data_IF_197506638538
#
_entry.id   IF_197506638538
#
_cell.length_a   1.000
_cell.length_b   1.000
_cell.length_c   1.000
_cell.angle_alpha   90.00
_cell.angle_beta   90.00
_cell.angle_gamma   90.00
#
_symmetry.space_group_name_H-M   'P 1'
#
loop_
_entity.id
_entity.type
_entity.pdbx_description
1 polymer ?
#
# COMPACT_ATOMS: atom_id res chain seq x y z
N UNK A 1 21.52 -1.22 -16.15
CA UNK A 1 20.40 -2.21 -15.64
C UNK A 1 20.30 -3.18 -16.28
N UNK A 2 18.66 -3.16 -17.02
CA UNK A 2 18.33 -4.22 -17.84
C UNK A 2 18.94 -4.84 -18.65
N UNK A 3 19.61 -4.05 -19.70
CA UNK A 3 20.88 -4.88 -20.77
C UNK A 3 21.74 -5.56 -20.07
N UNK A 4 22.13 -5.26 -18.73
CA UNK A 4 23.38 -5.67 -18.11
C UNK A 4 22.96 -7.13 -17.53
N UNK A 5 21.50 -6.56 -17.31
CA UNK A 5 21.47 -8.42 -16.42
C UNK A 5 21.25 -9.11 -17.67
N UNK A 6 21.44 -9.19 -18.98
CA UNK A 6 21.35 -10.46 -19.58
C UNK A 6 22.66 -11.11 -19.48
N UNK A 7 24.07 -10.45 -19.30
CA UNK A 7 25.22 -11.30 -18.71
C UNK A 7 25.57 -11.35 -17.15
N UNK A 8 24.44 -10.87 -16.68
CA UNK A 8 24.53 -11.13 -14.99
C UNK A 8 24.54 -9.29 -14.51
N UNK A 9 24.15 -8.80 -13.57
CA UNK A 9 24.32 -6.92 -13.08
C UNK A 9 24.86 -7.57 -11.42
N UNK A 10 25.53 -8.40 -11.61
CA UNK A 10 26.10 -8.92 -9.99
C UNK A 10 27.99 -8.87 -9.81
N UNK A 11 28.79 -8.26 -9.31
CA UNK A 11 29.90 -8.24 -9.06
C UNK A 11 30.97 -9.93 -10.04
N UNK A 12 30.18 -10.61 -9.75
CA UNK A 12 30.61 -12.14 -10.21
C UNK A 12 29.96 -12.94 -11.72
N UNK A 13 29.18 -11.38 -12.07
CA UNK A 13 28.20 -12.19 -13.43
C UNK A 13 27.18 -12.76 -12.92
N UNK A 14 26.71 -13.12 -11.61
CA UNK A 14 24.99 -13.04 -11.51
C UNK A 14 24.04 -12.31 -11.64
N UNK A 15 23.07 -12.81 -11.56
CA UNK A 15 21.56 -12.25 -11.58
C UNK A 15 21.32 -11.42 -10.20
N UNK A 16 21.63 -9.99 -9.57
CA UNK A 16 20.52 -9.86 -8.45
C UNK A 16 19.23 -10.13 -8.52
N UNK A 17 19.10 -10.08 -7.83
CA UNK A 17 17.72 -10.42 -6.54
C UNK A 17 16.59 -9.81 -7.03
N UNK A 18 16.98 -8.43 -6.86
CA UNK A 18 16.07 -7.02 -6.98
C UNK A 18 15.85 -6.77 -8.39
N UNK A 19 16.94 -7.04 -9.19
CA UNK A 19 16.63 -7.78 -11.16
C UNK A 19 15.87 -8.56 -11.25
N UNK A 20 15.45 -9.73 -10.75
CA UNK A 20 14.48 -10.94 -10.82
C UNK A 20 12.94 -10.12 -10.31
N UNK A 21 13.45 -9.43 -8.89
CA UNK A 21 11.91 -9.03 -8.55
C UNK A 21 11.56 -7.55 -9.57
N UNK A 22 12.10 -6.96 -9.96
CA UNK A 22 11.74 -5.68 -10.76
C UNK A 22 11.20 -6.00 -11.68
N UNK A 23 11.76 -6.96 -12.43
CA UNK A 23 10.96 -7.94 -13.53
C UNK A 23 9.76 -9.21 -13.31
N UNK A 24 9.31 -9.12 -12.50
CA UNK A 24 8.13 -9.91 -12.07
C UNK A 24 7.23 -9.01 -11.27
N UNK A 25 7.52 -7.78 -11.27
CA UNK A 25 6.42 -6.70 -10.59
C UNK A 25 5.35 -6.71 -11.68
N UNK A 26 5.16 -6.57 -12.59
CA UNK A 26 3.91 -6.76 -13.57
C UNK A 26 2.90 -7.88 -13.04
N UNK A 27 3.42 -9.16 -13.16
CA UNK A 27 3.06 -10.62 -12.61
C UNK A 27 2.79 -10.72 -11.51
N UNK A 28 3.12 -9.63 -10.85
CA UNK A 28 2.65 -9.57 -9.11
C UNK A 28 1.70 -8.57 -9.10
N UNK A 29 1.49 -7.46 -10.23
CA UNK A 29 0.36 -6.65 -9.97
C UNK A 29 -0.56 -7.43 -10.01
N UNK A 30 -0.53 -8.37 -11.56
CA UNK A 30 -1.76 -8.83 -11.99
C UNK A 30 -1.94 -10.24 -11.08
N UNK A 31 -1.24 -10.82 -9.84
CA UNK A 31 -1.36 -11.63 -9.22
C UNK A 31 -2.29 -11.00 -7.96
N UNK A 32 -2.12 -9.93 -7.22
CA UNK A 32 -2.39 -8.58 -6.28
C UNK A 32 -3.89 -8.16 -6.76
N UNK A 33 -3.60 -8.20 -7.99
CA UNK A 33 -5.66 -7.40 -8.44
C UNK A 33 -6.60 -8.86 -8.43
N UNK A 34 -5.85 -9.96 -8.69
CA UNK A 34 -6.92 -10.76 -8.96
C UNK A 34 -7.15 -11.96 -7.40
N UNK A 35 -5.98 -11.23 -6.38
CA UNK A 35 -6.27 -12.37 -5.07
C UNK A 35 -7.98 -12.10 -4.73
N UNK A 36 -8.26 -13.33 -4.23
CA UNK A 36 -9.36 -13.13 -3.01
C UNK A 36 -9.56 -12.29 -2.07
N UNK A 37 -10.41 -11.68 -1.30
CA UNK A 37 -10.50 -10.69 -0.34
C UNK A 37 -9.65 -11.46 0.58
N UNK A 38 -9.69 -12.83 1.36
CA UNK A 38 -9.66 -13.36 2.45
C UNK A 38 -7.70 -13.07 1.89
N UNK A 39 -7.03 -13.76 0.94
CA UNK A 39 -5.93 -13.72 0.48
C UNK A 39 -5.67 -12.37 0.62
N UNK A 40 -5.96 -11.48 -0.02
CA UNK A 40 -5.48 -10.02 0.14
C UNK A 40 -5.39 -9.85 1.25
N UNK A 41 -6.76 -9.08 2.69
CA UNK A 41 -6.06 -9.22 3.45
C UNK A 41 -5.06 -10.58 4.45
N UNK A 42 -4.61 -11.51 4.03
CA UNK A 42 -3.61 -11.83 4.53
C UNK A 42 -2.24 -11.69 3.85
N UNK A 43 -2.17 -11.42 2.51
CA UNK A 43 -1.26 -10.30 1.87
C UNK A 43 -0.98 -9.10 2.75
N UNK A 44 -1.42 -8.15 2.71
CA UNK A 44 -1.79 -7.22 3.12
C UNK A 44 -0.69 -7.01 4.67
N UNK A 45 -1.86 -8.06 5.37
CA UNK A 45 -1.04 -8.43 7.04
C UNK A 45 0.06 -8.91 7.03
N UNK A 46 0.00 -9.73 6.21
CA UNK A 46 1.90 -10.78 6.75
C UNK A 46 3.19 -10.52 5.68
N UNK A 47 2.17 -10.34 4.43
CA UNK A 47 3.93 -10.19 3.44
C UNK A 47 4.10 -8.79 2.96
N UNK A 48 3.34 -7.48 3.19
CA UNK A 48 3.52 -6.20 2.38
C UNK A 48 4.65 -5.73 2.74
N UNK A 49 5.01 -6.01 4.28
CA UNK A 49 6.52 -5.30 4.64
C UNK A 49 7.20 -5.95 4.32
N UNK A 50 7.36 -7.38 3.94
CA UNK A 50 8.48 -8.50 3.36
C UNK A 50 8.71 -7.64 1.88
N UNK A 51 7.64 -7.62 1.30
CA UNK A 51 7.14 -7.43 -0.45
C UNK A 51 8.14 -5.91 -0.45
N UNK A 52 7.99 -4.94 0.18
CA UNK A 52 8.13 -3.89 0.28
C UNK A 52 9.94 -3.65 1.16
N UNK A 53 10.55 -4.62 1.38
CA UNK A 53 11.69 -4.41 2.14
C UNK A 53 12.48 -4.98 0.84
N UNK A 54 11.50 -5.86 -0.37
CA UNK A 54 12.72 -6.22 -1.13
C UNK A 54 12.77 -4.87 -2.53
N UNK A 55 11.35 -4.14 -2.72
CA UNK A 55 11.24 -3.32 -3.94
C UNK A 55 11.95 -2.02 -3.87
N UNK A 56 11.94 -1.94 -1.99
CA UNK A 56 13.07 -0.32 -1.70
C UNK A 56 14.02 -0.58 -0.88
N UNK A 57 14.80 -1.92 -1.01
CA UNK A 57 15.83 -1.90 -0.59
C UNK A 57 16.59 -0.57 -0.35
N UNK A 58 17.15 -0.58 1.07
CA UNK A 58 17.94 0.22 1.50
C UNK A 58 19.32 0.34 0.74
N UNK A 59 19.83 1.53 -0.06
CA UNK A 59 21.38 1.28 -0.47
C UNK A 59 22.58 0.74 0.45
N UNK A 60 22.78 -0.39 0.18
CA UNK A 60 23.88 -0.76 0.85
C UNK A 60 25.05 -0.16 1.79
N UNK A 61 25.79 0.94 1.03
CA UNK A 61 25.83 1.49 1.80
C UNK A 61 25.49 2.78 3.20
N UNK A 62 24.09 2.83 3.07
CA UNK A 62 23.61 2.90 4.27
C UNK A 62 23.51 2.20 5.20
N UNK A 63 23.05 0.60 4.92
CA UNK A 63 22.88 -0.45 6.12
C UNK A 63 23.96 -0.96 6.39
N UNK A 64 25.43 -0.67 6.08
CA UNK A 64 26.77 -0.46 6.47
C UNK A 64 27.07 0.95 7.67
N UNK A 65 26.62 1.95 7.32
CA UNK A 65 26.95 3.23 7.83
C UNK A 65 25.78 2.45 9.42
N UNK A 66 24.72 2.29 9.27
CA UNK A 66 23.70 1.90 10.44
C UNK A 66 24.15 0.48 11.24
N UNK A 67 24.67 -0.43 10.73
CA UNK A 67 25.52 -1.77 11.15
C UNK A 67 26.69 -1.09 12.08
N UNK A 68 27.67 -0.47 11.71
CA UNK A 68 28.47 0.62 12.07
C UNK A 68 28.03 1.24 13.34
N UNK A 69 26.90 1.99 13.43
CA UNK A 69 27.18 2.61 14.91
C UNK A 69 26.09 1.85 15.88
N UNK A 70 25.27 0.34 15.27
CA UNK A 70 25.18 -0.66 16.26
C UNK A 70 26.16 -1.38 16.61
N UNK A 71 27.15 -1.82 16.06
CA UNK A 71 29.03 -2.20 16.73
C UNK A 71 29.21 -0.90 17.46
N UNK A 72 29.01 0.22 16.90
CA UNK A 72 29.46 0.80 17.98
C UNK A 72 28.62 1.45 18.84
N UNK A 73 27.83 0.85 19.45
CA UNK A 73 26.51 1.04 21.00
C UNK A 73 26.14 2.27 20.59
N UNK A 74 25.82 2.83 19.57
CA UNK A 74 25.33 4.51 19.26
C UNK A 74 23.86 4.09 18.87
N UNK A 75 23.66 2.89 17.94
CA UNK A 75 22.52 2.61 17.43
C UNK A 75 21.87 1.36 18.32
N UNK A 76 20.68 1.38 19.15
CA UNK A 76 20.34 0.03 19.65
C UNK A 76 18.71 -0.12 18.89
N UNK A 77 18.66 -1.36 18.69
CA UNK A 77 17.30 -1.81 17.76
C UNK A 77 16.67 -2.45 18.69
N UNK A 78 15.11 -2.34 19.04
CA UNK A 78 14.18 -2.66 20.29
C UNK A 78 13.21 -3.32 18.75
N UNK A 79 12.42 -4.72 19.06
CA UNK A 79 11.41 -5.03 18.33
C UNK A 79 10.11 -4.66 19.62
N UNK A 80 9.34 -3.87 19.04
CA UNK A 80 8.30 -3.49 19.84
C UNK A 80 6.82 -3.95 19.99
N UNK A 81 7.06 -5.18 19.12
CA UNK A 81 5.62 -5.63 18.92
C UNK A 81 4.45 -5.20 18.27
N UNK A 82 3.27 -5.64 18.50
CA UNK A 82 2.04 -5.42 18.23
C UNK A 82 1.17 -4.32 19.02
N UNK A 83 1.45 -4.99 20.12
CA UNK A 83 1.32 -4.64 21.56
C UNK A 83 1.30 -3.29 21.99
N UNK A 84 2.41 -2.82 21.69
CA UNK A 84 3.28 -1.60 22.56
C UNK A 84 1.95 -0.19 22.30
N UNK A 85 2.34 0.45 23.36
CA UNK A 85 1.74 1.46 23.94
C UNK A 85 2.85 3.13 23.61
N UNK A 86 2.11 3.67 23.16
CA UNK A 86 2.72 5.17 23.32
C UNK A 86 2.66 6.11 24.38
N UNK A 87 2.96 6.21 24.93
CA UNK A 87 2.20 8.15 25.98
C UNK A 87 3.17 9.29 25.84
N UNK A 88 2.78 10.09 25.19
CA UNK A 88 3.06 11.47 25.59
C UNK A 88 2.77 12.02 26.80
N UNK A 89 3.99 12.95 27.31
CA UNK A 89 3.48 13.44 28.89
C UNK A 89 4.08 14.89 28.55
N UNK A 90 2.94 15.68 28.35
CA UNK A 90 3.35 17.60 28.29
C UNK A 90 4.13 18.06 28.70
N UNK A 91 3.68 17.67 30.42
CA UNK A 91 4.38 18.57 31.23
C UNK A 91 5.71 18.05 31.65
N UNK A 92 6.38 16.57 31.36
CA UNK A 92 7.73 16.29 30.78
C UNK A 92 8.48 16.98 29.80
N UNK A 93 7.90 17.25 29.01
CA UNK A 93 8.33 17.09 27.23
C UNK A 93 8.91 15.81 26.82
N UNK A 94 8.10 14.36 27.28
CA UNK A 94 8.40 12.98 26.80
C UNK A 94 7.93 12.29 26.43
N UNK A 95 8.55 10.98 26.30
CA UNK A 95 7.21 10.09 25.28
C UNK A 95 8.11 9.03 26.24
N UNK A 96 6.72 7.96 26.66
CA UNK A 96 7.51 6.51 27.32
C UNK A 96 6.62 5.50 26.11
N UNK A 97 7.38 4.33 26.06
CA UNK A 97 7.35 3.43 25.37
C UNK A 97 7.10 2.31 25.81
N UNK A 98 5.58 1.36 26.56
CA UNK A 98 5.72 0.49 26.94
C UNK A 98 5.42 -1.07 26.00
N UNK A 99 6.18 -1.71 26.26
CA UNK A 99 6.20 -3.07 25.49
C UNK A 99 6.79 -4.28 25.69
N UNK A 100 6.54 -5.44 25.29
CA UNK A 100 6.78 -6.97 25.75
C UNK A 100 8.16 -7.26 24.68
N UNK A 101 9.12 -7.36 25.97
CA UNK A 101 10.30 -7.82 25.26
C UNK A 101 10.31 -9.35 24.63
N UNK A 102 10.82 -10.26 23.67
CA UNK A 102 11.17 -11.50 23.64
C UNK A 102 10.93 -12.59 24.27
N UNK A 103 11.21 -12.29 25.42
CA UNK A 103 10.41 -13.52 26.48
C UNK A 103 9.52 -13.03 27.36
N UNK A 104 8.57 -12.11 26.45
CA UNK A 104 7.32 -11.54 27.07
C UNK A 104 7.42 -10.77 28.24
N UNK A 105 8.18 -9.87 28.78
CA UNK A 105 8.46 -9.24 30.10
C UNK A 105 8.10 -7.68 29.85
N UNK A 106 7.64 -6.84 30.49
CA UNK A 106 6.96 -5.78 30.29
C UNK A 106 8.37 -4.79 30.21
N UNK A 107 8.76 -3.55 29.31
CA UNK A 107 9.59 -2.97 29.06
C UNK A 107 9.09 -1.15 28.89
N UNK A 108 9.69 -0.54 29.77
CA UNK A 108 9.39 0.96 29.30
C UNK A 108 10.54 1.26 28.97
N UNK A 109 10.50 2.47 28.06
CA UNK A 109 11.63 3.01 27.62
C UNK A 109 11.23 4.65 27.51
N UNK A 110 11.99 5.46 28.01
CA UNK A 110 11.76 7.31 28.19
C UNK A 110 12.46 8.07 27.51
N UNK A 111 11.86 8.73 26.48
CA UNK A 111 12.49 9.19 25.40
C UNK A 111 12.29 10.89 25.09
N UNK A 112 13.25 11.78 25.11
CA UNK A 112 12.91 13.35 24.88
C UNK A 112 12.12 13.41 23.53
N UNK A 113 12.53 12.88 23.03
CA UNK A 113 12.49 13.32 21.01
C UNK A 113 11.97 11.88 20.46
N UNK A 114 10.71 11.86 19.64
CA UNK A 114 10.70 11.20 18.82
C UNK A 114 10.28 11.22 17.49
N UNK A 115 10.69 10.46 16.76
CA UNK A 115 10.73 10.42 15.28
C UNK A 115 9.39 9.78 14.79
N UNK A 116 8.16 9.87 14.00
CA UNK A 116 7.08 8.92 13.87
C UNK A 116 7.70 8.53 12.54
N UNK A 117 8.21 7.68 11.92
CA UNK A 117 8.68 6.83 10.83
C UNK A 117 7.45 6.03 10.12
N UNK A 118 6.38 5.60 10.59
CA UNK A 118 5.50 4.68 10.41
C UNK A 118 5.05 4.88 9.18
N UNK A 119 4.98 6.33 8.52
CA UNK A 119 4.62 5.92 7.06
C UNK A 119 3.10 7.02 7.08
N UNK A 120 2.87 7.67 5.63
CA UNK A 120 1.49 8.42 5.72
C UNK A 120 0.35 6.73 5.88
N UNK A 121 -0.77 7.81 6.97
CA UNK A 121 -2.22 7.29 6.89
C UNK A 121 -2.55 6.80 5.40
N UNK A 122 -2.54 5.39 5.38
CA UNK A 122 -3.47 4.64 3.87
C UNK A 122 -4.74 5.42 3.83
N UNK A 123 -5.57 6.70 3.84
CA UNK A 123 -6.78 6.95 3.69
C UNK A 123 -7.06 8.25 3.19
N UNK A 124 -7.73 8.07 1.78
CA UNK A 124 -8.21 9.59 0.84
C UNK A 124 -9.10 10.43 2.15
N UNK A 125 -9.88 9.65 3.21
CA UNK A 125 -10.83 10.06 4.04
C UNK A 125 -10.18 11.30 5.16
N UNK A 126 -8.66 11.13 5.21
CA UNK A 126 -7.83 12.11 6.09
C UNK A 126 -7.05 12.81 5.75
N UNK A 127 -7.34 12.84 4.12
CA UNK A 127 -6.63 14.33 3.37
C UNK A 127 -7.00 15.47 3.57
N UNK A 128 -6.27 16.47 4.02
CA UNK A 128 -6.81 17.37 4.28
C UNK A 128 -7.11 18.59 3.87
N UNK A 129 -6.89 18.83 2.55
CA UNK A 129 -7.90 19.21 1.21
C UNK A 129 -9.19 19.68 0.91
N UNK A 130 -9.45 21.06 0.95
CA UNK A 130 -10.93 21.07 0.87
C UNK A 130 -11.53 20.00 -0.33
N UNK A 131 -10.78 20.26 -1.46
CA UNK A 131 -11.25 19.34 -2.61
C UNK A 131 -11.51 17.85 -2.50
N UNK A 132 -10.44 17.31 -0.97
CA UNK A 132 -10.73 16.14 -1.14
C UNK A 132 -12.13 15.82 -0.19
N UNK A 133 -12.33 16.86 0.69
CA UNK A 133 -13.05 16.81 0.95
C UNK A 133 -14.87 16.68 1.02
N UNK A 134 -14.51 17.80 -0.41
CA UNK A 134 -16.01 18.07 -1.95
C UNK A 134 -16.39 16.85 -2.29
N UNK A 135 -15.23 16.06 -2.76
CA UNK A 135 -15.41 14.66 -3.52
C UNK A 135 -15.85 14.10 -3.08
N UNK A 136 -15.70 13.09 -1.81
CA UNK A 136 -16.30 12.82 -0.69
C UNK A 136 -17.57 12.74 -0.24
N UNK A 137 -18.05 14.15 0.28
CA UNK A 137 -19.03 14.72 0.57
C UNK A 137 -20.36 14.39 -0.97
N UNK A 138 -19.81 14.86 -2.18
CA UNK A 138 -20.81 14.87 -3.15
C UNK A 138 -20.62 13.27 -3.33
N UNK A 139 -20.08 12.42 -3.17
CA UNK A 139 -19.96 10.76 -3.41
C UNK A 139 -19.50 11.06 -4.97
N UNK A 140 -18.98 12.11 -5.75
CA UNK A 140 -18.18 12.36 -6.85
C UNK A 140 -17.17 10.96 -6.89
N UNK A 141 -16.71 10.80 -5.70
CA UNK A 141 -15.62 10.15 -5.13
C UNK A 141 -16.05 8.80 -4.00
N UNK A 142 -15.68 7.46 -4.51
CA UNK A 142 -15.75 6.47 -3.35
C UNK A 142 -14.58 6.23 -2.88
N UNK A 143 -14.73 5.64 -1.55
CA UNK A 143 -13.32 4.94 -1.01
C UNK A 143 -13.35 3.64 -1.56
N UNK A 144 -12.64 2.51 -2.03
CA UNK A 144 -12.90 0.92 -2.15
C UNK A 144 -13.19 0.52 -0.69
N UNK A 145 -14.23 -0.31 -0.73
CA UNK A 145 -14.81 -1.24 0.05
C UNK A 145 -15.22 -2.43 -0.63
N UNK A 146 -14.51 -3.32 -0.22
CA UNK A 146 -14.86 -4.77 -0.31
C UNK A 146 -15.28 -5.53 0.19
N UNK A 147 -17.28 -6.06 -0.45
CA UNK A 147 -17.45 -6.19 0.52
C UNK A 147 -17.79 -7.79 -0.30
N UNK A 148 -18.17 -8.71 0.85
CA UNK A 148 -18.21 -10.13 0.81
C UNK A 148 -19.11 -10.58 -0.39
N UNK A 149 -20.33 -10.11 -0.33
CA UNK A 149 -21.04 -10.68 -1.63
C UNK A 149 -20.44 -10.32 -2.62
N UNK A 150 -19.42 -9.59 -3.25
CA UNK A 150 -18.91 -9.49 -4.67
C UNK A 150 -18.37 -10.90 -4.80
N UNK A 151 -18.26 -11.66 -4.38
CA UNK A 151 -17.70 -12.94 -4.47
C UNK A 151 -18.66 -14.17 -5.09
N UNK A 152 -19.93 -13.86 -4.95
CA UNK A 152 -20.89 -15.09 -5.84
C UNK A 152 -20.91 -15.05 -7.19
N UNK A 153 -20.29 -14.56 -8.23
CA UNK A 153 -20.17 -14.99 -9.77
C UNK A 153 -18.67 -15.49 -9.67
N UNK A 154 -17.99 -16.26 -8.89
CA UNK A 154 -17.40 -16.82 -9.30
C UNK A 154 -17.97 -18.87 -9.03
N UNK A 155 -18.04 -19.28 -10.16
CA UNK A 155 -19.03 -20.25 -10.32
C UNK A 155 -18.71 -21.59 -9.49
N UNK A 156 -17.49 -22.10 -8.66
CA UNK A 156 -17.22 -23.15 -8.26
C UNK A 156 -16.72 -22.53 -6.77
N UNK A 157 -17.63 -22.77 -5.68
CA UNK A 157 -17.85 -23.26 -4.55
C UNK A 157 -19.07 -22.97 -3.54
N UNK A 158 -19.52 -23.98 -3.70
CA UNK A 158 -20.80 -24.26 -2.76
C UNK A 158 -19.77 -24.00 -1.13
N UNK A 159 -20.32 -23.60 -0.21
CA UNK A 159 -20.37 -23.63 1.02
C UNK A 159 -21.25 -22.55 2.00
N UNK A 160 -22.56 -23.25 2.23
CA UNK A 160 -23.51 -22.84 3.31
C UNK A 160 -23.02 -21.18 3.93
N UNK A 161 -24.32 -20.47 4.28
CA UNK A 161 -24.93 -19.24 4.67
C UNK A 161 -24.86 -19.20 6.24
N UNK A 162 -23.84 -18.66 6.39
CA UNK A 162 -23.56 -18.09 7.95
C UNK A 162 -23.43 -16.49 8.10
N UNK A 163 -25.25 -15.69 8.62
CA UNK A 163 -24.93 -14.35 9.05
C UNK A 163 -23.70 -13.61 8.96
N UNK A 164 -23.56 -12.42 8.04
CA UNK A 164 -23.14 -11.43 7.88
C UNK A 164 -23.06 -10.87 9.57
N UNK A 165 -22.67 -10.30 10.17
CA UNK A 165 -21.68 -9.45 10.95
C UNK A 165 -21.36 -8.34 10.54
N UNK A 166 -21.33 -7.24 11.16
CA UNK A 166 -20.72 -5.75 10.25
C UNK A 166 -19.07 -5.69 10.38
N UNK A 167 -18.28 -6.40 10.76
CA UNK A 167 -17.02 -6.92 10.65
C UNK A 167 -16.40 -7.16 9.02
N UNK A 168 -17.46 -7.15 8.09
CA UNK A 168 -16.66 -8.03 6.95
C UNK A 168 -16.29 -6.98 5.67
N UNK A 169 -16.69 -5.71 5.90
CA UNK A 169 -16.11 -4.70 5.01
C UNK A 169 -14.33 -4.63 5.35
N UNK A 170 -13.48 -4.90 3.78
CA UNK A 170 -12.50 -4.60 3.60
C UNK A 170 -12.28 -3.13 3.09
N UNK A 171 -11.63 -1.99 3.51
CA UNK A 171 -11.59 -0.63 3.11
C UNK A 171 -9.91 -0.55 2.95
N UNK A 172 -9.67 -0.23 1.66
CA UNK A 172 -8.12 0.03 1.29
C UNK A 172 -8.24 1.36 2.01
N UNK A 173 -8.95 2.39 2.08
CA UNK A 173 -8.76 3.96 2.44
C UNK A 173 -8.40 4.60 1.35
N UNK A 174 -8.27 4.03 0.07
CA UNK A 174 -8.19 4.66 -0.86
C UNK A 174 -9.31 4.93 -1.83
N UNK A 175 -9.26 5.68 -3.31
CA UNK A 175 -10.55 6.07 -3.95
C UNK A 175 -10.28 5.04 -4.74
N UNK A 176 -11.51 4.22 -5.34
CA UNK A 176 -12.20 3.30 -6.07
C UNK A 176 -12.38 3.74 -7.32
N UNK A 177 -11.47 3.23 -8.08
CA UNK A 177 -11.28 3.01 -9.07
C UNK A 177 -10.91 1.91 -10.62
N UNK A 178 -11.04 1.27 -11.94
CA UNK A 178 -10.79 0.88 -12.32
C UNK A 178 -8.70 0.34 -12.56
N UNK A 179 -8.98 -0.26 -12.31
CA UNK A 179 -7.39 -0.87 -12.00
C UNK A 179 -6.56 -0.82 -13.39
N UNK A 180 -7.25 -1.48 -14.44
CA UNK A 180 -6.80 -1.00 -16.10
C UNK A 180 -6.83 0.33 -16.66
N UNK A 181 -7.66 1.17 -16.58
CA UNK A 181 -7.71 2.26 -17.37
C UNK A 181 -7.98 3.89 -15.89
N UNK A 182 -7.71 3.37 -15.01
CA UNK A 182 -7.13 4.93 -13.63
C UNK A 182 -8.43 5.70 -13.44
N UNK A 183 -9.39 5.58 -13.95
CA UNK A 183 -10.85 5.59 -13.92
C UNK A 183 -11.34 5.95 -12.54
N UNK A 184 -11.96 6.82 -12.20
CA UNK A 184 -12.92 6.82 -10.77
C UNK A 184 -13.84 6.02 -11.18
N UNK A 185 -14.38 4.99 -10.44
CA UNK A 185 -15.59 4.51 -10.37
C UNK A 185 -16.84 5.30 -9.37
N UNK A 186 -17.38 5.61 -10.19
CA UNK A 186 -19.04 6.54 -9.98
C UNK A 186 -19.58 5.29 -9.84
N UNK A 187 -20.89 5.61 -8.97
CA UNK A 187 -21.76 5.28 -8.60
C UNK A 187 -22.98 5.90 -9.52
N UNK A 188 -23.60 5.07 -10.51
CA UNK A 188 -24.67 5.69 -11.69
C UNK A 188 -26.03 5.50 -10.47
N UNK A 189 -27.46 5.87 -11.29
CA UNK A 189 -28.84 6.46 -11.17
C UNK A 189 -29.29 4.44 -9.77
N UNK A 190 -28.98 3.94 -10.95
CA UNK A 190 -29.84 2.56 -10.75
C UNK A 190 -28.58 1.60 -9.45
N UNK A 191 -27.67 2.15 -8.73
CA UNK A 191 -26.25 1.84 -7.96
C UNK A 191 -25.39 1.02 -8.59
N UNK A 192 -25.60 0.80 -10.30
CA UNK A 192 -24.84 0.34 -11.07
C UNK A 192 -23.01 1.21 -10.89
N UNK A 193 -22.19 0.15 -11.00
CA UNK A 193 -20.64 1.17 -10.91
C UNK A 193 -20.41 1.12 -12.27
N UNK A 194 -20.21 2.76 -12.64
CA UNK A 194 -19.46 2.62 -13.86
C UNK A 194 -18.27 3.85 -13.67
N UNK A 195 -17.36 3.10 -14.93
CA UNK A 195 -15.76 4.61 -14.90
C UNK A 195 -16.34 5.79 -15.73
N UNK A 196 -15.85 6.96 -14.57
CA UNK A 196 -16.20 8.08 -15.16
C UNK A 196 -15.27 8.27 -16.44
N UNK A 197 -15.71 9.10 -17.01
CA UNK A 197 -15.16 9.13 -18.63
C UNK A 197 -14.02 10.66 -18.74
N UNK A 198 -14.53 11.44 -17.16
CA UNK A 198 -13.66 12.23 -17.30
C UNK A 198 -12.50 12.35 -15.99
N UNK A 199 -12.89 11.92 -15.01
CA UNK A 199 -12.01 11.37 -13.54
C UNK A 199 -11.12 10.34 -13.70
N UNK A 200 -9.80 10.74 -13.33
CA UNK A 200 -8.88 9.53 -13.40
C UNK A 200 -8.14 10.05 -11.89
N UNK A 201 -7.49 8.74 -11.47
CA UNK A 201 -6.66 9.08 -10.50
C UNK A 201 -5.16 8.16 -10.84
N UNK A 202 -4.01 9.32 -10.08
CA UNK A 202 -3.20 8.74 -10.08
C UNK A 202 -2.09 8.81 -8.85
N UNK A 203 -1.19 8.31 -8.79
CA UNK A 203 -0.37 7.90 -7.14
C UNK A 203 -0.93 6.86 -6.36
N UNK A 204 0.18 6.84 -4.81
CA UNK A 204 -0.08 5.81 -3.96
C UNK A 204 -0.82 6.17 -3.06
N UNK A 205 -1.38 7.40 -2.97
CA UNK A 205 -2.71 7.53 -1.69
C UNK A 205 -3.91 7.84 -2.49
N UNK A 206 -4.19 7.40 -3.69
CA UNK A 206 -5.49 7.70 -4.57
C UNK A 206 -5.93 5.57 -5.16
N UNK A 207 -4.63 4.99 -5.25
CA UNK A 207 -4.89 3.75 -5.51
C UNK A 207 -4.42 2.37 -4.86
N UNK A 208 -4.93 2.49 -3.55
CA UNK A 208 -4.35 0.89 -2.48
C UNK A 208 -4.89 -0.23 -3.59
N UNK A 209 -5.91 -0.77 -4.55
CA UNK A 209 -5.87 -1.56 -5.08
C UNK A 209 -4.78 -2.11 -6.40
N UNK A 210 -4.10 -1.42 -6.26
CA UNK A 210 -2.29 -1.62 -7.01
C UNK A 210 -1.33 -1.60 -6.16
N UNK A 211 -0.60 -2.85 -6.70
CA UNK A 211 0.51 -2.30 -5.21
C UNK A 211 2.14 -1.66 -5.67
N UNK A 212 2.44 -1.07 -7.11
CA UNK A 212 3.17 -0.26 -7.48
C UNK A 212 2.39 0.79 -7.36
N UNK A 213 1.28 1.56 -7.15
CA UNK A 213 0.67 2.19 -6.95
C UNK A 213 1.90 3.71 -6.80
N UNK A 214 2.41 3.65 -5.96
CA UNK A 214 3.72 4.49 -5.81
C UNK A 214 4.83 4.41 -5.94
N UNK A 215 5.47 3.46 -6.81
CA UNK A 215 6.46 3.21 -7.89
C UNK A 215 6.67 4.42 -8.60
N UNK A 216 7.83 5.18 -8.87
CA UNK A 216 7.74 6.02 -9.88
C UNK A 216 7.39 5.58 -11.54
N UNK A 217 7.89 4.21 -11.68
CA UNK A 217 7.43 3.09 -12.76
C UNK A 217 5.78 3.22 -13.45
N UNK A 218 4.88 2.71 -12.06
CA UNK A 218 3.67 2.90 -12.34
C UNK A 218 2.51 3.66 -12.49
N UNK A 219 3.48 5.11 -11.52
CA UNK A 219 3.11 6.63 -12.15
C UNK A 219 3.45 6.86 -13.33
N UNK A 220 4.58 6.47 -14.43
CA UNK A 220 4.80 7.02 -15.31
C UNK A 220 3.84 6.17 -16.78
N UNK A 221 3.44 4.49 -16.07
CA UNK A 221 2.52 3.85 -17.10
C UNK A 221 1.49 4.71 -17.30
N UNK A 222 0.95 4.69 -15.97
CA UNK A 222 -0.18 5.18 -15.53
C UNK A 222 -0.54 6.59 -15.93
N UNK A 223 0.12 7.22 -15.91
CA UNK A 223 -0.30 8.78 -16.65
C UNK A 223 -0.04 8.65 -18.08
N UNK A 224 0.91 7.65 -18.71
CA UNK A 224 0.84 7.44 -20.46
C UNK A 224 -0.69 6.68 -20.64
N UNK A 225 -1.12 6.17 -20.03
CA UNK A 225 -2.37 5.64 -20.25
C UNK A 225 -3.31 6.33 -19.98
N UNK A 226 -3.38 7.19 -19.23
CA UNK A 226 -4.45 8.24 -18.82
C UNK A 226 -4.39 9.15 -20.17
N UNK A 227 -3.07 10.05 -20.85
CA UNK A 227 -3.06 10.30 -21.81
C UNK A 227 -3.50 10.65 -22.94
N UNK A 228 -3.24 8.53 -23.41
CA UNK A 228 -4.10 8.33 -24.22
C UNK A 228 -5.40 8.26 -24.65
N UNK A 229 -6.15 7.88 -23.10
CA UNK A 229 -7.46 7.36 -22.78
C UNK A 229 -8.16 9.32 -23.19
N UNK A 230 -7.32 9.98 -22.84
CA UNK A 230 -7.82 11.41 -22.81
C UNK A 230 -7.59 12.48 -24.34
N UNK A 231 -6.60 12.04 -24.76
CA UNK A 231 -6.37 12.06 -26.85
C UNK A 231 -7.76 11.26 -27.01
N UNK A 232 -7.52 10.12 -26.97
CA UNK A 232 -8.86 9.48 -27.89
C UNK A 232 -10.08 9.91 -27.44
N UNK A 233 -10.25 10.48 -26.84
CA UNK A 233 -11.54 10.58 -25.80
C UNK A 233 -11.92 12.16 -27.34
N UNK A 234 -10.57 12.54 -26.77
CA UNK A 234 -11.18 14.27 -27.56
C UNK A 234 -11.28 14.36 -29.18
N UNK A 235 -10.73 13.15 -29.68
CA UNK A 235 -10.45 12.62 -31.07
C UNK A 235 -11.98 12.18 -31.79
N UNK A 236 -12.78 11.27 -30.62
CA UNK A 236 -13.86 10.38 -30.97
C UNK A 236 -15.32 11.62 -31.00
N UNK A 237 -14.87 13.11 -30.26
CA UNK A 237 -16.14 13.86 -30.20
C UNK A 237 -15.92 15.03 -30.74
#
# INVERSE_FOLDING_TARGET
YLNDAIHGDGPSGELIWQTVFHQSFDIVRDIYLNLTLRDRRHFDRNYTSVFFTHAATMPAINAEKLLALIKAGIVEVRKLGTDYCLKKYDEKESYEFIYRDAQGNEQRDIYRYVVDARGQEKSFKTNPSTLAKNLLASEIVQIEEFRHLDQINHPDREVASTLASADQVYKTGSIWIDPETHQIMIKGGDQKFAKSNAIYAVGAMTRGQIIDASSASGIVQATSLIAENLVKDLMEN
#
